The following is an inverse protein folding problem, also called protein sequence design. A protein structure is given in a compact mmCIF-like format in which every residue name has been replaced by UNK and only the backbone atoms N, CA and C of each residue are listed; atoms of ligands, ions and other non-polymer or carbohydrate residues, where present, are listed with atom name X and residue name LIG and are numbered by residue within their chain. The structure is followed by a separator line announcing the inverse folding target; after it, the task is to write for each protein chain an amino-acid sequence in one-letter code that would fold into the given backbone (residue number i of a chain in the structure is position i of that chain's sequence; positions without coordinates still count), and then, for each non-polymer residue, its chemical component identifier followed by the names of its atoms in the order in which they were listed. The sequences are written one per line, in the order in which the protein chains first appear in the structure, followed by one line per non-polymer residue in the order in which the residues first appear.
data_IF_025845529561
#
_entry.id   IF_025845529561
#
_cell.length_a   1.000
_cell.length_b   1.000
_cell.length_c   1.000
_cell.angle_alpha   90.00
_cell.angle_beta   90.00
_cell.angle_gamma   90.00
#
_symmetry.space_group_name_H-M   'P 1'
#
loop_
_entity.id
_entity.type
_entity.pdbx_description
1 polymer ?
#
# COMPACT_ATOMS: atom_id res chain seq x y z
N UNK A 1 -10.34 21.69 -13.32
CA UNK A 1 -9.28 20.91 -12.27
C UNK A 1 -9.76 19.41 -11.95
N UNK A 2 -8.81 18.88 -13.15
CA UNK A 2 -9.33 17.42 -13.05
C UNK A 2 -8.80 16.88 -11.81
N UNK A 3 -9.41 16.32 -11.04
CA UNK A 3 -8.56 15.57 -9.50
C UNK A 3 -8.72 13.79 -10.47
N UNK A 4 -7.45 12.89 -9.39
CA UNK A 4 -7.39 12.37 -9.46
C UNK A 4 -8.24 11.36 -8.74
N UNK A 5 -8.58 10.05 -10.01
CA UNK A 5 -10.28 9.15 -8.93
C UNK A 5 -9.34 8.00 -8.70
N UNK A 6 -9.21 7.61 -7.38
CA UNK A 6 -8.78 6.41 -7.38
C UNK A 6 -9.84 5.53 -6.09
N UNK A 7 -9.36 4.27 -6.34
CA UNK A 7 -10.51 3.12 -5.45
C UNK A 7 -9.47 2.82 -4.20
N UNK A 8 -10.18 3.22 -3.38
CA UNK A 8 -9.88 2.95 -2.17
C UNK A 8 -10.08 1.19 -1.54
N UNK A 9 -8.99 0.50 -1.20
CA UNK A 9 -9.12 -0.99 -0.58
C UNK A 9 -8.56 -1.15 0.49
N UNK A 10 -8.93 -2.03 1.52
CA UNK A 10 -8.27 -2.39 3.22
C UNK A 10 -7.09 -3.95 2.26
N UNK A 11 -7.27 -4.24 1.31
CA UNK A 11 -6.51 -5.07 0.73
C UNK A 11 -6.34 -6.65 1.56
N UNK A 12 -7.66 -6.71 1.99
CA UNK A 12 -8.01 -8.09 3.00
C UNK A 12 -7.60 -8.16 4.05
N UNK A 13 -7.71 -6.87 5.33
CA UNK A 13 -6.82 -7.12 5.98
C UNK A 13 -8.01 -6.66 7.22
N UNK A 14 -9.02 -6.82 7.11
CA UNK A 14 -10.46 -6.91 7.34
C UNK A 14 -11.91 -7.42 6.48
N UNK A 15 -12.55 -7.70 7.17
CA UNK A 15 -13.51 -7.95 5.92
C UNK A 15 -15.14 -7.21 5.90
N UNK A 16 -15.48 -6.59 4.80
CA UNK A 16 -16.45 -5.82 4.37
C UNK A 16 -17.21 -6.44 2.93
N UNK A 17 -18.43 -6.28 3.12
CA UNK A 17 -19.71 -6.61 2.46
C UNK A 17 -19.31 -6.45 0.77
N UNK A 18 -18.52 -5.28 0.67
CA UNK A 18 -17.92 -5.06 -0.64
C UNK A 18 -16.49 -5.95 -0.81
N UNK A 19 -16.65 -6.91 -1.91
CA UNK A 19 -15.81 -7.95 -1.84
C UNK A 19 -14.09 -7.06 -2.73
N UNK A 20 -14.31 -5.89 -3.16
CA UNK A 20 -13.70 -4.92 -3.98
C UNK A 20 -12.40 -4.19 -2.69
N UNK A 21 -13.04 -3.72 -1.60
CA UNK A 21 -12.41 -3.38 -0.33
C UNK A 21 -11.68 -4.76 0.51
N UNK A 22 -11.87 -6.00 0.17
CA UNK A 22 -11.02 -7.61 0.62
C UNK A 22 -10.17 -7.74 -0.43
N UNK A 23 -10.17 -7.64 -1.78
CA UNK A 23 -8.97 -7.95 -1.89
C UNK A 23 -8.39 -6.65 -2.99
N UNK A 24 -6.95 -6.68 -3.33
CA UNK A 24 -6.24 -5.98 -3.94
C UNK A 24 -6.43 -6.36 -5.10
N UNK A 25 -7.04 -7.77 -5.62
CA UNK A 25 -7.00 -8.17 -6.82
C UNK A 25 -8.41 -7.50 -7.56
N UNK A 26 -9.50 -7.56 -6.58
CA UNK A 26 -10.26 -6.93 -7.19
C UNK A 26 -10.54 -5.71 -6.99
N UNK A 27 -9.99 -4.98 -6.33
CA UNK A 27 -9.77 -3.55 -6.28
C UNK A 27 -8.29 -3.02 -7.84
N UNK A 28 -7.47 -3.97 -8.16
CA UNK A 28 -7.07 -3.78 -9.36
C UNK A 28 -8.10 -3.54 -10.68
N UNK A 29 -8.51 -4.75 -10.88
CA UNK A 29 -9.87 -5.30 -11.64
C UNK A 29 -10.69 -4.03 -11.62
N UNK A 30 -11.54 -3.71 -10.62
CA UNK A 30 -11.75 -2.43 -11.01
C UNK A 30 -11.59 -0.84 -11.23
N UNK A 31 -10.25 -0.64 -10.86
CA UNK A 31 -9.70 0.67 -11.26
C UNK A 31 -9.25 0.48 -12.78
N UNK A 32 -8.79 -0.55 -13.08
CA UNK A 32 -8.75 -0.68 -15.02
C UNK A 32 -10.11 -0.61 -15.53
N UNK A 33 -11.29 -1.66 -15.21
CA UNK A 33 -12.13 -1.57 -15.86
C UNK A 33 -12.58 -0.35 -15.97
N UNK A 34 -12.77 0.39 -14.86
CA UNK A 34 -13.41 1.33 -14.55
C UNK A 34 -12.82 2.92 -15.03
N UNK A 35 -11.58 2.69 -15.20
CA UNK A 35 -10.55 4.09 -15.61
C UNK A 35 -10.22 4.56 -15.04
N UNK A 36 -9.65 3.87 -13.81
CA UNK A 36 -9.50 4.87 -12.34
C UNK A 36 -7.90 5.24 -12.62
N UNK A 37 -7.22 6.04 -11.68
CA UNK A 37 -5.68 6.61 -11.73
C UNK A 37 -5.30 5.88 -11.31
N UNK A 38 -6.10 4.74 -10.00
CA UNK A 38 -5.19 3.75 -9.64
C UNK A 38 -5.68 3.44 -8.26
N UNK A 39 -5.46 2.71 -7.42
CA UNK A 39 -5.95 1.98 -5.91
C UNK A 39 -5.11 2.45 -4.89
N UNK A 40 -5.74 3.12 -3.45
CA UNK A 40 -5.53 3.36 -2.16
C UNK A 40 -5.34 2.45 -1.46
N UNK A 41 -4.28 1.67 -1.14
CA UNK A 41 -4.01 0.29 -0.15
C UNK A 41 -3.78 0.62 1.58
N UNK A 42 -4.13 -0.57 2.27
CA UNK A 42 -4.17 0.14 3.47
C UNK A 42 -2.57 -0.90 3.85
N UNK A 43 -1.49 -0.44 4.22
CA UNK A 43 -0.26 -0.55 4.53
C UNK A 43 -0.01 -2.03 4.62
N UNK A 44 -0.45 -2.64 5.34
CA UNK A 44 -0.82 -4.24 5.57
C UNK A 44 -1.43 -5.19 4.37
N UNK A 45 -2.28 -4.75 3.97
CA UNK A 45 -2.98 -5.52 3.13
C UNK A 45 -1.53 -5.81 1.80
N UNK A 46 -0.52 -4.67 1.63
CA UNK A 46 0.45 -4.60 0.35
C UNK A 46 1.20 -6.12 0.96
N UNK A 47 1.41 -6.52 2.06
CA UNK A 47 2.04 -7.79 2.38
C UNK A 47 1.16 -9.26 2.18
N UNK A 48 0.09 -9.20 2.07
CA UNK A 48 -0.86 -10.27 1.73
C UNK A 48 -0.65 -10.94 0.19
N UNK A 49 -0.67 -9.95 -0.67
CA UNK A 49 -0.18 -9.96 -2.26
C UNK A 49 0.89 -9.26 -2.94
N UNK A 50 2.13 -9.69 -2.60
CA UNK A 50 3.28 -8.62 -3.20
C UNK A 50 3.43 -8.99 -4.80
N UNK A 51 2.64 -9.88 -5.29
CA UNK A 51 2.65 -10.15 -6.67
C UNK A 51 1.46 -8.99 -7.61
N UNK A 52 0.32 -8.85 -6.83
CA UNK A 52 -0.33 -8.17 -7.06
C UNK A 52 0.06 -6.52 -6.73
N UNK A 53 0.70 -6.34 -6.14
CA UNK A 53 1.33 -4.75 -6.04
C UNK A 53 2.47 -4.48 -7.38
N UNK A 54 2.81 -5.46 -7.42
CA UNK A 54 3.96 -5.30 -9.01
C UNK A 54 3.41 -5.72 -9.90
N UNK A 55 2.28 -6.08 -9.98
CA UNK A 55 1.19 -5.87 -11.19
C UNK A 55 0.95 -4.64 -11.78
N UNK A 56 0.22 -3.66 -10.15
CA UNK A 56 0.06 -2.37 -10.62
C UNK A 56 0.87 -1.79 -10.89
N UNK A 57 2.15 -1.77 -10.46
CA UNK A 57 3.14 -1.48 -11.16
C UNK A 57 3.62 -1.07 -11.99
N UNK A 58 3.58 -2.44 -12.67
CA UNK A 58 3.68 -2.10 -13.91
C UNK A 58 2.63 -2.07 -15.08
N UNK A 59 1.46 -1.96 -14.28
CA UNK A 59 0.30 -1.17 -15.22
C UNK A 59 0.43 0.50 -15.38
N UNK A 60 -0.18 0.94 -15.89
CA UNK A 60 -0.42 2.35 -16.02
C UNK A 60 -1.13 3.00 -14.69
N UNK A 61 -1.84 1.99 -13.74
CA UNK A 61 -2.48 2.87 -12.63
C UNK A 61 -1.23 3.16 -11.44
N UNK A 62 -1.79 4.31 -10.80
CA UNK A 62 -1.06 4.27 -9.32
C UNK A 62 -1.16 3.67 -8.08
N UNK A 63 -0.60 3.24 -7.57
CA UNK A 63 -0.66 2.51 -6.13
C UNK A 63 -0.21 3.78 -5.09
N UNK A 64 -1.25 3.82 -4.07
CA UNK A 64 -1.13 4.79 -3.04
C UNK A 64 -1.32 4.11 -1.66
N UNK A 65 -0.43 4.37 -0.45
CA UNK A 65 -0.95 3.55 0.83
C UNK A 65 -1.13 4.40 1.46
N UNK A 66 -2.31 3.75 2.98
CA UNK A 66 -2.62 4.72 3.87
C UNK A 66 -2.03 4.12 5.50
N UNK A 67 -2.31 4.03 6.16
CA UNK A 67 -2.39 3.57 7.40
C UNK A 67 -0.41 3.37 7.87
N UNK A 68 -0.58 2.56 9.35
CA UNK A 68 0.96 2.75 10.05
C UNK A 68 1.69 1.43 9.85
N UNK A 69 2.39 1.92 9.16
CA UNK A 69 3.99 0.81 9.49
C UNK A 69 4.29 1.08 10.75
N UNK A 70 4.16 0.34 11.54
CA UNK A 70 4.62 -0.16 12.81
C UNK A 70 6.40 -0.51 12.67
N UNK A 71 7.44 -0.85 12.30
CA UNK A 71 8.22 -1.11 12.27
C UNK A 71 8.72 -1.31 13.80
N UNK A 72 8.60 -2.50 13.65
CA UNK A 72 8.91 -3.16 15.41
C UNK A 72 10.70 -3.30 15.44
N UNK A 73 11.66 -2.38 16.05
CA UNK A 73 12.82 -2.49 16.27
C UNK A 73 13.55 -2.87 15.59
N UNK A 74 14.58 -1.53 14.90
CA UNK A 74 15.23 -2.03 14.18
C UNK A 74 16.37 -0.31 13.66
N UNK A 75 15.75 0.67 14.18
CA UNK A 75 16.23 1.77 13.77
C UNK A 75 15.98 2.86 14.98
N UNK A 76 16.61 2.53 16.28
CA UNK A 76 16.75 3.68 17.10
C UNK A 76 18.13 4.54 16.93
N UNK A 77 18.23 5.80 15.47
CA UNK A 77 18.99 6.75 15.84
C UNK A 77 18.28 7.78 15.54
N UNK A 78 18.16 8.65 16.33
CA UNK A 78 18.04 10.01 16.47
C UNK A 78 16.78 10.45 15.59
N UNK A 79 16.04 11.51 17.09
CA UNK A 79 15.43 13.06 17.06
C UNK A 79 14.83 12.52 17.95
N UNK A 80 15.23 13.35 19.04
CA UNK A 80 14.56 13.88 20.14
C UNK A 80 14.26 15.21 19.89
N UNK A 81 12.61 14.72 20.17
CA UNK A 81 11.45 16.69 20.05
C UNK A 81 10.51 15.75 19.53
N UNK A 82 9.27 16.24 19.90
CA UNK A 82 8.08 16.31 20.30
C UNK A 82 6.88 16.12 18.88
N UNK A 83 6.52 15.17 19.44
CA UNK A 83 5.64 14.63 18.15
C UNK A 83 4.21 15.26 18.50
N UNK A 84 4.48 16.48 17.52
CA UNK A 84 3.17 17.53 16.71
C UNK A 84 2.95 16.81 15.70
N UNK A 85 1.67 16.26 15.23
CA UNK A 85 1.49 14.90 14.66
C UNK A 85 1.42 16.48 12.85
N UNK A 86 2.83 16.03 12.05
CA UNK A 86 2.72 16.11 11.03
C UNK A 86 2.28 14.77 10.01
N UNK A 87 1.27 14.86 9.37
CA UNK A 87 0.55 13.42 8.40
C UNK A 87 1.89 13.78 7.42
N UNK A 88 2.35 12.31 7.21
CA UNK A 88 3.36 12.43 6.47
C UNK A 88 3.05 11.14 5.48
N UNK A 89 2.76 11.20 4.67
CA UNK A 89 2.58 10.43 3.55
C UNK A 89 3.88 9.97 3.14
N UNK A 90 4.14 8.52 3.79
CA UNK A 90 5.33 7.96 3.39
C UNK A 90 5.08 7.11 1.76
N UNK A 91 5.69 8.04 0.88
CA UNK A 91 5.79 7.34 -0.36
C UNK A 91 7.19 6.28 -0.23
N UNK A 92 6.50 4.71 0.49
CA UNK A 92 7.87 3.73 0.41
C UNK A 92 8.31 2.93 -0.73
N UNK A 93 9.13 3.49 -0.70
CA UNK A 93 9.84 3.26 -2.32
C UNK A 93 10.16 1.73 -2.24
N UNK A 94 9.79 1.09 -3.58
CA UNK A 94 9.52 -0.04 -3.64
C UNK A 94 11.27 -1.05 -3.59
N UNK A 95 11.97 -0.36 -3.57
CA UNK A 95 13.60 -1.15 -3.30
C UNK A 95 13.48 -1.77 -1.76
N UNK A 96 12.85 -0.68 -0.85
CA UNK A 96 12.67 -1.10 0.56
C UNK A 96 11.63 -2.34 0.62
N UNK A 97 10.88 -2.16 0.16
CA UNK A 97 9.73 -3.26 -0.06
C UNK A 97 10.30 -4.74 -0.47
N UNK A 98 10.38 -4.79 -2.06
CA UNK A 98 11.45 -5.89 -2.55
C UNK A 98 12.40 -6.39 -1.56
N UNK A 99 13.29 -5.22 -0.81
CA UNK A 99 14.64 -6.12 0.08
C UNK A 99 13.86 -6.87 1.39
N UNK A 100 12.89 -6.75 1.77
CA UNK A 100 11.97 -6.88 3.30
C UNK A 100 11.62 -8.40 2.51
N UNK A 101 11.16 -8.34 1.48
CA UNK A 101 10.60 -9.61 1.04
C UNK A 101 11.74 -10.93 0.86
N UNK A 102 12.18 -10.32 0.19
CA UNK A 102 13.40 -10.92 -0.42
C UNK A 102 14.62 -12.00 1.32
N UNK A 103 14.39 -11.04 2.26
CA UNK A 103 14.46 -11.37 3.60
C UNK A 103 14.03 -12.28 4.17
N UNK A 104 12.51 -12.14 4.22
CA UNK A 104 11.98 -13.37 4.87
C UNK A 104 11.32 -14.44 4.39
N UNK A 105 11.53 -14.59 2.52
CA UNK A 105 11.76 -15.79 1.67
C UNK A 105 13.13 -17.04 2.06
N UNK A 106 14.14 -16.30 3.04
CA UNK A 106 15.58 -16.49 2.51
C UNK A 106 15.46 -17.48 4.03
N UNK A 107 14.42 -17.73 4.67
CA UNK A 107 14.02 -18.69 6.13
C UNK A 107 13.13 -19.29 6.36
#
# INVERSE_FOLDING_TARGET
MNGQVNFLTNGGNETYDDVRMNSLEEAKNLAISGGLDGVVLEVKGMFRNPSVVREIKESNLSLLTYGKQNAVAGLKTGLEGGLQGKQKTYKIELSFLLNLISHVIQH
#
